data_IF_934702877415
#
_entry.id   IF_934702877415
#
_cell.length_a   1.000
_cell.length_b   1.000
_cell.length_c   1.000
_cell.angle_alpha   90.00
_cell.angle_beta   90.00
_cell.angle_gamma   90.00
#
_symmetry.space_group_name_H-M   'P 1'
#
loop_
_entity.id
_entity.type
_entity.pdbx_description
1 polymer ?
#
# COMPACT_ATOMS: atom_id res chain seq x y z
N UNK A 1 -14.08 -19.04 30.66
CA UNK A 1 -13.14 -18.00 31.14
C UNK A 1 -12.57 -17.24 29.96
N UNK A 2 -13.00 -16.23 29.79
CA UNK A 2 -12.68 -15.27 28.46
C UNK A 2 -12.00 -14.38 29.34
N UNK A 3 -10.30 -14.80 28.73
CA UNK A 3 -9.79 -13.41 28.97
C UNK A 3 -9.09 -12.43 27.95
N UNK A 4 -10.17 -11.14 28.33
CA UNK A 4 -10.08 -10.30 27.89
C UNK A 4 -8.21 -9.69 27.85
N UNK A 5 -7.71 -9.32 27.04
CA UNK A 5 -6.19 -8.87 26.89
C UNK A 5 -6.37 -7.37 26.82
N UNK A 6 -6.25 -6.54 28.17
CA UNK A 6 -6.43 -5.21 28.29
C UNK A 6 -5.14 -4.61 27.53
N UNK A 7 -5.13 -4.40 25.95
CA UNK A 7 -3.84 -3.30 25.62
C UNK A 7 -3.59 -2.30 26.28
N UNK A 8 -2.89 -2.49 27.16
CA UNK A 8 -2.21 -1.12 28.32
C UNK A 8 -2.11 0.06 26.99
N UNK A 9 -3.31 1.15 27.53
CA UNK A 9 -3.35 2.54 26.78
C UNK A 9 -1.81 3.02 26.93
N UNK A 10 -1.45 3.71 25.97
CA UNK A 10 -0.50 4.70 25.97
C UNK A 10 -0.43 5.84 27.77
N UNK A 11 0.47 5.51 27.83
CA UNK A 11 1.50 6.60 29.38
C UNK A 11 1.59 7.80 28.38
N UNK A 12 1.25 8.71 27.83
CA UNK A 12 1.46 10.01 27.10
C UNK A 12 1.33 11.23 28.38
N UNK A 13 3.05 11.68 28.81
CA UNK A 13 2.81 12.30 29.43
C UNK A 13 2.57 13.91 28.85
N UNK A 14 0.88 14.52 29.27
CA UNK A 14 0.36 15.55 29.25
C UNK A 14 0.95 17.03 30.15
N UNK A 15 1.72 17.44 29.22
CA UNK A 15 2.36 19.05 29.67
C UNK A 15 0.94 19.66 29.80
N UNK A 16 0.63 20.60 30.54
CA UNK A 16 -0.65 21.38 30.51
C UNK A 16 -0.09 23.02 30.22
N UNK A 17 -0.31 23.22 29.12
CA UNK A 17 -0.19 24.56 28.60
C UNK A 17 -1.59 25.16 28.63
N UNK A 18 -1.42 26.40 28.75
CA UNK A 18 -2.65 27.41 28.93
C UNK A 18 -3.42 27.55 27.30
N UNK A 19 -2.74 27.20 26.14
CA UNK A 19 -2.82 27.05 24.83
C UNK A 19 -3.18 25.42 25.13
N UNK A 20 -5.04 25.25 24.52
CA UNK A 20 -6.03 24.10 24.56
C UNK A 20 -4.67 22.50 24.71
N UNK A 21 -5.03 21.95 25.48
CA UNK A 21 -4.42 20.60 25.44
C UNK A 21 -3.68 19.79 24.37
N UNK A 22 -2.62 20.06 23.87
CA UNK A 22 -2.04 19.32 23.14
C UNK A 22 -1.01 17.81 23.29
N UNK A 23 -1.07 16.97 22.57
CA UNK A 23 -0.37 16.06 22.55
C UNK A 23 1.20 16.45 21.69
N UNK A 24 2.41 16.62 22.60
CA UNK A 24 3.43 16.14 22.02
C UNK A 24 4.31 14.96 21.80
N UNK A 25 4.84 14.47 21.17
CA UNK A 25 5.89 13.11 21.28
C UNK A 25 6.90 13.50 20.13
N UNK A 26 8.27 12.88 21.03
CA UNK A 26 9.55 12.87 20.38
C UNK A 26 9.67 11.44 20.14
N UNK A 27 9.36 11.24 18.53
CA UNK A 27 9.86 9.83 17.96
C UNK A 27 11.41 9.18 18.48
N UNK A 28 12.34 9.94 18.61
CA UNK A 28 13.47 9.17 19.02
C UNK A 28 13.25 8.70 20.64
N UNK A 29 12.37 8.41 21.09
CA UNK A 29 12.10 8.19 22.56
C UNK A 29 11.11 7.02 23.03
N UNK A 30 9.95 8.02 21.35
CA UNK A 30 8.82 7.03 21.76
C UNK A 30 8.90 5.76 21.08
N UNK A 31 8.07 4.74 21.96
CA UNK A 31 7.62 3.32 21.23
C UNK A 31 7.20 3.10 19.75
N UNK A 32 8.29 2.35 19.08
CA UNK A 32 7.92 2.35 17.34
C UNK A 32 6.32 2.18 17.48
N UNK A 33 5.85 1.08 17.93
CA UNK A 33 4.19 0.95 17.31
C UNK A 33 3.51 2.36 17.64
N UNK A 34 3.54 2.93 18.89
CA UNK A 34 3.02 4.37 19.03
C UNK A 34 3.33 5.40 18.17
N UNK A 35 4.60 5.03 17.52
CA UNK A 35 5.02 6.48 16.34
C UNK A 35 4.59 6.01 14.95
N UNK A 36 4.21 4.10 14.63
CA UNK A 36 3.41 4.19 13.38
C UNK A 36 2.25 4.48 13.89
N UNK A 37 1.44 3.91 15.26
CA UNK A 37 -0.17 4.56 15.00
C UNK A 37 -0.38 6.19 14.88
N UNK A 38 0.39 6.90 15.20
CA UNK A 38 0.41 8.36 15.04
C UNK A 38 0.39 8.47 13.48
N UNK A 39 1.31 8.74 13.00
CA UNK A 39 1.79 8.81 11.26
C UNK A 39 0.76 8.19 10.75
N UNK A 40 -0.14 6.60 10.82
CA UNK A 40 -0.97 6.18 10.35
C UNK A 40 -2.48 6.96 10.20
N UNK A 41 -2.11 7.63 11.42
CA UNK A 41 -3.63 8.45 11.79
C UNK A 41 -3.18 9.48 11.25
N UNK A 42 -2.14 10.53 11.39
CA UNK A 42 -2.41 11.71 10.95
C UNK A 42 -2.14 12.18 9.69
N UNK A 43 -1.54 10.84 8.79
CA UNK A 43 -1.13 10.86 7.19
C UNK A 43 -2.13 10.24 6.63
N UNK A 44 -3.47 10.43 6.19
CA UNK A 44 -4.95 10.13 5.85
C UNK A 44 -5.39 10.96 4.81
N UNK A 45 -6.21 10.38 3.95
CA UNK A 45 -6.25 9.20 3.25
C UNK A 45 -5.15 8.57 2.86
N UNK A 46 -4.87 7.62 3.12
CA UNK A 46 -3.53 6.74 2.32
C UNK A 46 -3.84 6.04 0.94
N UNK A 47 -3.57 6.09 -0.62
CA UNK A 47 -3.61 5.54 -1.16
C UNK A 47 -3.07 4.21 -1.10
N UNK A 48 -3.18 2.92 -1.88
CA UNK A 48 -3.23 1.41 -1.81
C UNK A 48 -2.44 0.68 -2.62
N UNK A 49 -1.37 0.54 -3.15
CA UNK A 49 -0.66 0.04 -3.92
C UNK A 49 -0.70 -1.48 -3.36
N UNK A 50 -2.00 -2.03 -4.49
CA UNK A 50 -1.94 -3.53 -4.30
C UNK A 50 -1.24 -4.39 -5.56
N UNK A 51 -0.08 -4.92 -4.75
CA UNK A 51 1.11 -4.97 -5.51
C UNK A 51 1.47 -6.24 -5.93
N UNK A 52 1.32 -6.80 -7.41
CA UNK A 52 1.92 -8.14 -7.95
C UNK A 52 3.33 -8.02 -7.72
N UNK A 53 4.24 -9.11 -7.47
CA UNK A 53 5.27 -9.20 -7.53
C UNK A 53 5.52 -11.01 -8.05
N UNK A 54 6.91 -11.31 -9.13
CA UNK A 54 7.07 -12.79 -8.76
C UNK A 54 8.38 -13.80 -8.24
N UNK A 55 8.39 -14.72 -7.58
CA UNK A 55 9.44 -15.10 -6.90
C UNK A 55 10.53 -15.54 -8.29
N UNK A 56 11.58 -15.95 -7.57
CA UNK A 56 12.83 -17.01 -8.49
C UNK A 56 11.64 -18.19 -8.97
N UNK A 57 10.70 -19.07 -7.93
CA UNK A 57 10.14 -19.88 -8.34
C UNK A 57 9.29 -19.61 -9.19
N UNK A 58 8.69 -18.43 -9.58
CA UNK A 58 7.44 -18.52 -10.49
C UNK A 58 6.01 -18.56 -9.76
N UNK A 59 5.98 -18.08 -8.29
CA UNK A 59 4.90 -18.11 -7.67
C UNK A 59 4.57 -16.17 -7.60
N UNK A 60 3.09 -16.17 -7.58
CA UNK A 60 2.82 -14.81 -8.00
C UNK A 60 2.19 -14.33 -6.43
N UNK A 61 3.27 -13.67 -5.62
CA UNK A 61 2.72 -12.69 -4.12
C UNK A 61 2.07 -11.01 -4.74
N UNK A 62 1.11 -11.32 -3.62
CA UNK A 62 0.19 -10.29 -3.95
C UNK A 62 -0.06 -9.80 -2.53
N UNK A 63 0.07 -8.33 -2.26
CA UNK A 63 0.08 -7.78 -1.01
C UNK A 63 -0.17 -6.30 -1.25
N UNK A 64 -1.08 -5.80 -0.16
CA UNK A 64 -1.28 -4.30 -0.41
C UNK A 64 -0.26 -3.98 0.72
N UNK A 65 -0.09 -2.03 0.33
CA UNK A 65 0.92 -1.44 0.92
C UNK A 65 0.07 -0.11 1.27
N UNK A 66 0.06 0.74 1.92
CA UNK A 66 -0.55 2.19 2.03
C UNK A 66 0.22 2.98 2.19
N UNK A 67 1.99 3.01 2.33
CA UNK A 67 2.34 4.06 2.22
C UNK A 67 3.12 3.73 0.66
N UNK A 68 2.52 4.63 -0.07
CA UNK A 68 2.53 5.03 -1.66
C UNK A 68 1.53 6.19 -1.86
N UNK A 69 2.36 6.51 -2.69
CA UNK A 69 1.67 7.41 -3.70
C UNK A 69 2.29 7.60 -5.52
N UNK A 70 2.14 8.60 -6.00
CA UNK A 70 2.83 9.06 -7.53
C UNK A 70 3.73 10.44 -7.21
N UNK A 71 4.95 10.11 -8.03
CA UNK A 71 6.17 11.44 -7.14
C UNK A 71 5.99 11.90 -8.53
N UNK A 72 5.63 11.39 -10.10
CA UNK A 72 6.37 12.38 -10.77
C UNK A 72 5.75 11.52 -12.49
N UNK A 73 5.51 12.42 -13.47
CA UNK A 73 4.96 11.84 -14.90
C UNK A 73 5.81 12.02 -16.06
N UNK A 74 7.31 12.35 -15.34
CA UNK A 74 8.26 12.42 -16.66
C UNK A 74 9.59 12.32 -16.18
N UNK A 75 9.95 10.78 -16.06
CA UNK A 75 9.34 9.92 -16.00
C UNK A 75 8.31 9.61 -15.15
N UNK A 76 7.24 8.70 -15.54
CA UNK A 76 6.26 8.72 -14.39
C UNK A 76 6.96 7.66 -12.94
N UNK A 77 6.46 7.85 -12.26
CA UNK A 77 7.23 7.24 -11.01
C UNK A 77 5.96 7.29 -9.72
N UNK A 78 6.32 6.26 -9.32
CA UNK A 78 5.46 5.74 -8.37
C UNK A 78 6.17 5.52 -7.15
N UNK A 79 6.20 5.27 -5.56
CA UNK A 79 6.92 4.83 -4.60
C UNK A 79 6.01 4.23 -3.43
N UNK A 80 5.99 3.25 -3.15
CA UNK A 80 5.80 2.52 -1.88
C UNK A 80 6.80 1.66 -1.22
N UNK A 81 6.37 1.65 0.41
CA UNK A 81 7.09 0.74 0.80
C UNK A 81 6.49 -0.35 2.06
N UNK A 82 7.79 -1.04 1.07
CA UNK A 82 7.35 -2.72 2.21
C UNK A 82 7.95 -2.32 3.21
N UNK A 83 7.57 -2.35 4.48
CA UNK A 83 8.39 -2.14 5.54
C UNK A 83 9.10 -3.67 5.67
N UNK A 84 10.02 -3.64 6.72
CA UNK A 84 10.33 -5.22 7.51
C UNK A 84 9.37 -5.90 8.57
N UNK A 85 9.28 -6.85 8.52
CA UNK A 85 8.62 -7.38 9.06
C UNK A 85 8.86 -7.09 10.90
N UNK A 86 8.01 -7.72 11.70
CA UNK A 86 8.07 -7.39 12.78
C UNK A 86 9.03 -7.65 13.60
N UNK A 87 9.54 -9.22 12.94
CA UNK A 87 11.12 -9.51 13.66
C UNK A 87 12.35 -9.21 12.58
N UNK A 88 12.36 -8.11 11.93
CA UNK A 88 12.94 -7.47 11.58
C UNK A 88 13.37 -8.14 9.75
N UNK A 89 12.59 -9.40 9.69
CA UNK A 89 13.07 -10.08 8.43
C UNK A 89 12.32 -9.32 6.84
N UNK A 90 12.69 -9.64 6.07
CA UNK A 90 11.87 -8.56 4.38
C UNK A 90 11.00 -9.94 4.35
N UNK A 91 9.76 -9.05 3.81
CA UNK A 91 8.73 -9.26 3.29
C UNK A 91 9.03 -10.31 1.76
N UNK A 92 8.30 -11.01 1.45
CA UNK A 92 8.50 -11.62 -0.09
C UNK A 92 8.54 -10.56 -0.98
N UNK A 93 7.59 -9.57 -1.00
CA UNK A 93 7.44 -8.32 -2.11
C UNK A 93 8.86 -8.10 -2.13
N UNK A 94 9.53 -7.66 -1.35
CA UNK A 94 10.71 -6.89 -0.83
C UNK A 94 11.78 -7.67 -1.83
N UNK A 95 12.04 -9.31 -1.46
CA UNK A 95 12.69 -10.06 -1.98
C UNK A 95 12.84 -10.17 -3.51
N UNK A 96 11.35 -10.09 -3.28
CA UNK A 96 11.52 -10.11 -5.17
C UNK A 96 12.04 -9.42 -5.99
N UNK A 97 11.25 -8.20 -5.07
CA UNK A 97 11.65 -6.98 -6.33
C UNK A 97 12.98 -6.58 -6.36
N UNK A 98 14.39 -6.99 -5.18
CA UNK A 98 15.56 -7.33 -4.92
C UNK A 98 16.47 -7.83 -6.21
N UNK A 99 15.21 -9.22 -7.01
CA UNK A 99 15.81 -10.62 -7.54
C UNK A 99 15.17 -9.94 -8.57
N UNK A 100 14.43 -9.58 -8.84
CA UNK A 100 13.51 -9.56 -10.40
C UNK A 100 13.07 -7.93 -10.89
N UNK A 101 13.22 -7.13 -10.10
CA UNK A 101 13.28 -5.45 -10.44
C UNK A 101 12.14 -5.19 -11.27
N UNK A 102 11.02 -6.11 -11.10
CA UNK A 102 9.95 -5.61 -12.31
C UNK A 102 8.66 -5.60 -10.69
N UNK A 103 7.48 -5.13 -11.22
CA UNK A 103 5.85 -5.40 -10.54
C UNK A 103 4.84 -5.02 -11.00
N UNK A 104 3.68 -5.09 -10.40
CA UNK A 104 2.69 -4.44 -11.06
C UNK A 104 1.94 -3.73 -9.96
N UNK A 105 1.66 -2.25 -10.03
CA UNK A 105 0.75 -1.91 -8.91
C UNK A 105 -0.40 -1.76 -9.34
N UNK A 106 -1.93 -2.46 -8.62
CA UNK A 106 -3.00 -1.91 -8.96
C UNK A 106 -4.01 -1.64 -8.03
N UNK A 107 -4.97 -0.28 -8.85
CA UNK A 107 -5.67 -0.27 -8.35
C UNK A 107 -6.52 -0.52 -7.14
N UNK A 108 -6.83 -0.51 -5.76
CA UNK A 108 -7.51 -1.23 -4.75
C UNK A 108 -9.09 -0.35 -5.12
N UNK A 109 -9.83 -1.13 -5.20
CA UNK A 109 -11.45 -0.77 -5.97
C UNK A 109 -12.17 -1.72 -4.51
N UNK A 110 -13.28 -0.75 -4.22
CA UNK A 110 -14.58 -1.21 -3.41
C UNK A 110 -14.96 -2.04 -3.49
N UNK A 111 -15.22 -2.83 -4.77
CA UNK A 111 -15.87 -3.87 -5.31
C UNK A 111 -15.20 -5.32 -4.75
N UNK A 112 -13.40 -5.08 -4.74
CA UNK A 112 -12.13 -5.92 -4.08
C UNK A 112 -11.25 -5.43 -3.27
N UNK A 113 -12.39 -4.71 -2.22
CA UNK A 113 -12.12 -4.59 -0.69
C UNK A 113 -11.56 -5.58 0.14
N UNK A 114 -12.32 -6.57 -0.10
CA UNK A 114 -12.21 -7.78 0.66
C UNK A 114 -11.14 -8.57 0.47
N UNK A 115 -10.71 -8.63 -0.66
CA UNK A 115 -9.70 -9.01 -1.52
C UNK A 115 -8.56 -8.57 -1.54
N UNK A 116 -8.42 -7.32 -1.00
CA UNK A 116 -7.17 -5.85 -0.80
C UNK A 116 -7.13 -6.71 0.73
N UNK A 117 -8.05 -6.90 1.43
CA UNK A 117 -7.86 -7.01 2.77
C UNK A 117 -7.57 -8.28 2.98
N UNK A 118 -7.48 -9.49 2.48
CA UNK A 118 -7.07 -11.28 2.62
C UNK A 118 -6.10 -10.89 2.00
N UNK A 119 -5.67 -10.98 0.93
CA UNK A 119 -4.21 -10.30 0.37
C UNK A 119 -3.01 -9.66 1.41
N UNK A 120 -3.26 -9.15 2.63
CA UNK A 120 -2.44 -9.04 3.72
C UNK A 120 -1.88 -10.03 4.50
N UNK A 121 -2.85 -11.17 4.39
CA UNK A 121 -2.00 -11.85 5.30
C UNK A 121 -1.03 -13.20 4.82
N UNK A 122 -0.32 -13.46 5.92
CA UNK A 122 1.28 -14.02 5.78
C UNK A 122 0.66 -15.23 5.56
N UNK A 123 1.27 -15.22 4.03
CA UNK A 123 1.38 -17.17 3.57
C UNK A 123 2.50 -17.60 3.35
N UNK A 124 3.07 -18.73 3.70
CA UNK A 124 4.19 -19.51 3.39
C UNK A 124 5.18 -18.73 1.52
N UNK A 125 6.25 -18.69 1.79
CA UNK A 125 6.65 -18.00 0.34
C UNK A 125 6.13 -19.11 -0.96
N UNK A 126 6.14 -20.25 -0.94
CA UNK A 126 5.69 -21.01 -1.84
C UNK A 126 3.99 -20.88 -2.12
N UNK A 127 3.29 -20.13 -1.32
CA UNK A 127 1.86 -20.23 -1.63
C UNK A 127 1.44 -18.72 -2.27
N UNK A 128 0.19 -18.66 -3.08
CA UNK A 128 0.34 -17.07 -3.52
C UNK A 128 -0.84 -16.68 -2.82
N UNK A 129 -0.98 -15.28 -2.60
CA UNK A 129 -2.04 -14.92 -1.88
C UNK A 129 -3.34 -13.96 -3.19
N UNK A 130 -2.82 -14.26 -4.50
CA UNK A 130 -3.77 -14.42 -5.66
C UNK A 130 -4.76 -15.28 -5.49
N UNK A 131 -3.67 -16.63 -5.18
CA UNK A 131 -5.32 -17.79 -5.12
C UNK A 131 -6.11 -18.08 -3.98
N UNK A 132 -5.38 -17.26 -3.05
CA UNK A 132 -6.37 -17.44 -1.18
C UNK A 132 -7.15 -16.09 -1.63
N UNK A 133 -7.08 -15.45 -1.90
CA UNK A 133 -8.37 -14.36 -2.66
C UNK A 133 -8.80 -14.53 -3.29
N UNK A 134 -9.03 -15.68 -4.09
CA UNK A 134 -9.82 -16.51 -5.24
C UNK A 134 -9.93 -15.38 -7.18
N UNK A 135 -8.59 -14.64 -7.15
CA UNK A 135 -8.12 -13.96 -8.25
C UNK A 135 -7.53 -14.40 -9.07
N UNK A 136 -8.21 -14.22 -10.86
CA UNK A 136 -7.40 -14.49 -11.73
C UNK A 136 -5.50 -13.78 -11.70
N UNK A 137 -4.81 -14.02 -13.19
CA UNK A 137 -4.06 -13.30 -13.78
C UNK A 137 -3.84 -13.38 -14.70
N UNK A 138 -3.20 -12.20 -15.60
CA UNK A 138 -3.50 -12.04 -17.53
C UNK A 138 -1.45 -11.40 -17.20
N UNK A 139 -0.70 -12.16 -18.10
CA UNK A 139 0.52 -11.74 -18.73
C UNK A 139 0.25 -10.35 -18.36
N UNK A 140 1.95 -9.66 -17.89
CA UNK A 140 2.05 -8.24 -18.54
C UNK A 140 2.35 -8.12 -19.89
N UNK A 141 2.68 -7.10 -20.24
CA UNK A 141 3.00 -6.30 -21.68
C UNK A 141 3.60 -6.33 -21.77
N UNK A 142 5.10 -5.91 -20.72
CA UNK A 142 5.74 -4.88 -20.90
C UNK A 142 7.23 -5.73 -19.40
N UNK A 143 6.75 -6.21 -18.23
CA UNK A 143 6.91 -6.62 -17.25
C UNK A 143 6.94 -8.67 -17.25
N UNK A 144 7.83 -9.33 -16.73
CA UNK A 144 7.51 -10.85 -16.74
C UNK A 144 6.24 -10.68 -15.18
N UNK A 145 6.34 -10.28 -14.32
CA UNK A 145 4.96 -10.11 -13.49
C UNK A 145 3.82 -9.79 -14.06
N UNK A 146 2.61 -10.53 -13.68
CA UNK A 146 1.67 -10.90 -14.17
C UNK A 146 0.36 -9.78 -13.64
N UNK A 147 -0.16 -9.27 -14.03
CA UNK A 147 -1.67 -8.78 -13.72
C UNK A 147 -2.64 -9.37 -12.95
N UNK A 148 -3.35 -8.63 -12.02
CA UNK A 148 -4.71 -9.07 -11.75
C UNK A 148 -5.60 -9.16 -13.02
N UNK A 149 -6.41 -10.15 -12.97
CA UNK A 149 -7.48 -9.58 -14.19
C UNK A 149 -8.58 -8.93 -14.21
N UNK A 150 -9.17 -9.23 -12.91
CA UNK A 150 -10.30 -8.27 -12.13
C UNK A 150 -9.90 -6.77 -11.80
N UNK A 151 -8.83 -7.13 -11.58
CA UNK A 151 -8.45 -5.07 -11.62
C UNK A 151 -8.39 -4.42 -12.76
N UNK A 152 -9.17 -2.98 -12.34
CA UNK A 152 -9.42 -2.43 -13.48
C UNK A 152 -8.29 -1.39 -14.26
N UNK A 153 -7.22 -1.15 -13.44
CA UNK A 153 -6.24 -0.36 -13.68
C UNK A 153 -5.10 -1.37 -13.07
N UNK A 154 -4.00 -1.38 -14.14
CA UNK A 154 -2.58 -1.78 -13.34
C UNK A 154 -1.70 -1.05 -13.96
N UNK A 155 -0.64 -0.80 -13.16
CA UNK A 155 0.52 -0.09 -13.44
C UNK A 155 1.98 -0.89 -13.57
N UNK A 156 2.60 -1.31 -14.86
CA UNK A 156 3.64 -2.24 -14.92
C UNK A 156 4.58 -1.42 -14.77
N UNK A 157 5.55 -2.02 -13.93
CA UNK A 157 6.80 -1.38 -13.04
C UNK A 157 8.24 -2.06 -13.28
N UNK A 158 9.14 -0.79 -13.45
CA UNK A 158 10.50 -1.65 -13.51
C UNK A 158 10.90 -0.97 -11.96
N UNK A 159 11.84 -1.34 -11.04
CA UNK A 159 12.59 -0.84 -9.89
C UNK A 159 13.42 -0.04 -11.08
N UNK A 160 13.66 1.39 -9.83
CA UNK A 160 14.88 2.30 -10.28
C UNK A 160 16.00 2.15 -9.16
N UNK A 161 15.12 1.93 -7.66
CA UNK A 161 15.86 2.02 -6.76
C UNK A 161 15.33 1.40 -5.70
N UNK A 162 15.82 1.07 -4.93
CA UNK A 162 15.74 0.72 -3.34
C UNK A 162 16.35 1.25 -2.34
N UNK A 163 15.41 2.19 -1.51
CA UNK A 163 16.31 2.82 -0.63
C UNK A 163 15.58 2.17 0.95
N UNK A 164 17.04 1.74 1.67
CA UNK A 164 16.64 1.60 3.41
C UNK A 164 16.61 2.71 4.31
N UNK A 165 15.66 2.78 4.41
CA UNK A 165 15.06 3.65 5.84
C UNK A 165 15.44 3.74 6.87
N UNK A 166 16.62 2.83 7.52
CA UNK A 166 16.58 2.38 8.78
C UNK A 166 16.84 0.87 8.77
N UNK A 167 16.70 0.29 10.17
CA UNK A 167 17.06 -1.30 10.55
C UNK A 167 16.28 -1.45 11.59
N UNK A 168 15.77 -2.49 11.58
CA UNK A 168 15.06 -3.01 12.63
C UNK A 168 13.42 -3.24 12.18
N UNK A 169 12.77 -3.74 13.45
CA UNK A 169 11.28 -4.07 12.82
C UNK A 169 10.29 -2.41 12.35
N UNK A 170 10.05 -3.06 11.40
CA UNK A 170 8.66 -2.08 10.85
C UNK A 170 9.54 -0.89 9.95
N UNK A 171 10.79 -1.01 10.21
CA UNK A 171 12.34 -0.10 9.18
C UNK A 171 11.37 -0.17 7.54
N UNK A 172 11.78 1.07 6.75
CA UNK A 172 11.11 1.65 5.70
C UNK A 172 12.27 1.05 5.06
N UNK A 173 11.52 0.40 3.31
CA UNK A 173 12.10 0.74 2.28
C UNK A 173 11.34 1.22 1.49
N UNK A 174 11.94 2.05 0.49
CA UNK A 174 11.41 2.96 -0.52
C UNK A 174 11.85 1.66 -1.62
N UNK A 175 10.74 1.62 -2.54
CA UNK A 175 10.81 1.65 -3.54
C UNK A 175 10.30 2.19 -4.69
N UNK A 176 11.22 2.74 -5.34
CA UNK A 176 10.94 3.43 -6.97
C UNK A 176 10.93 3.15 -7.70
N UNK A 177 10.09 3.05 -8.64
CA UNK A 177 9.42 2.18 -9.50
C UNK A 177 9.17 3.29 -11.20
N UNK A 178 10.12 3.06 -11.70
CA UNK A 178 9.10 3.87 -12.83
C UNK A 178 8.07 3.19 -14.08
N UNK A 179 6.73 3.84 -13.58
CA UNK A 179 5.57 2.99 -14.43
C UNK A 179 6.12 2.96 -15.91
N UNK A 180 6.41 1.48 -16.56
CA UNK A 180 6.48 0.78 -18.14
C UNK A 180 5.04 0.81 -18.71
N UNK A 181 3.96 0.73 -18.27
CA UNK A 181 3.08 0.48 -18.98
C UNK A 181 1.94 0.65 -17.90
N UNK A 182 0.79 0.96 -18.89
CA UNK A 182 -0.68 1.69 -18.03
C UNK A 182 -1.89 0.70 -18.59
N UNK A 183 -2.48 -0.22 -18.28
CA UNK A 183 -3.44 -0.63 -18.38
C UNK A 183 -5.14 0.21 -17.40
N UNK A 184 -5.84 0.68 -18.27
CA UNK A 184 -6.87 1.06 -17.82
C UNK A 184 -8.24 0.28 -17.97
N UNK A 185 -8.98 0.38 -18.02
CA UNK A 185 -10.25 -0.26 -18.19
C UNK A 185 -11.32 0.68 -18.97
N UNK A 186 -11.97 0.76 -19.94
CA UNK A 186 -12.81 1.38 -20.60
C UNK A 186 -13.83 2.11 -20.03
N UNK A 187 -14.36 0.68 -18.82
CA UNK A 187 -15.47 0.98 -17.65
C UNK A 187 -15.06 2.11 -16.50
N UNK A 188 -14.13 2.20 -16.48
CA UNK A 188 -13.30 3.59 -15.84
C UNK A 188 -13.19 4.84 -16.44
N UNK A 189 -13.42 4.86 -17.39
CA UNK A 189 -13.05 6.38 -18.31
C UNK A 189 -14.62 7.65 -18.48
N UNK A 190 -14.38 8.29 -18.27
CA UNK A 190 -15.47 9.42 -18.54
C UNK A 190 -15.19 9.71 -20.41
N UNK A 191 -16.08 10.34 -20.95
CA UNK A 191 -16.71 10.34 -22.37
C UNK A 191 -15.34 11.10 -22.87
N UNK A 192 -14.36 11.63 -22.11
CA UNK A 192 -13.32 12.44 -22.52
C UNK A 192 -11.93 11.41 -22.23
N UNK A 193 -12.16 10.49 -21.75
CA UNK A 193 -10.98 9.09 -21.85
C UNK A 193 -10.03 9.32 -20.36
N UNK A 194 -10.69 10.13 -19.56
CA UNK A 194 -10.22 10.72 -18.19
C UNK A 194 -10.71 9.73 -17.60
N UNK A 195 -9.68 9.07 -16.35
CA UNK A 195 -10.33 8.09 -14.83
C UNK A 195 -11.47 8.97 -14.38
N UNK A 196 -12.71 8.56 -14.15
CA UNK A 196 -13.76 8.98 -13.50
C UNK A 196 -13.74 8.46 -12.26
N UNK A 197 -13.39 8.79 -10.84
CA UNK A 197 -13.60 8.55 -9.62
C UNK A 197 -14.34 8.21 -9.13
N UNK A 198 -15.71 8.60 -9.96
CA UNK A 198 -17.21 7.94 -9.33
C UNK A 198 -17.43 6.04 -9.88
N UNK A 199 -16.67 6.06 -11.15
CA UNK A 199 -16.46 4.57 -11.76
C UNK A 199 -15.69 3.86 -11.34
N UNK A 200 -14.17 4.22 -11.01
CA UNK A 200 -12.96 3.97 -10.58
C UNK A 200 -13.20 3.18 -9.00
N UNK A 201 -13.70 3.80 -8.25
CA UNK A 201 -14.37 3.83 -6.83
C UNK A 201 -13.27 3.19 -6.14
N UNK A 202 -11.89 3.66 -5.90
CA UNK A 202 -10.99 3.33 -4.94
C UNK A 202 -11.29 3.44 -3.58
N UNK A 203 -10.72 2.39 -2.89
CA UNK A 203 -10.55 2.79 -1.13
C UNK A 203 -9.00 3.11 -0.53
N UNK A 204 -9.04 3.45 0.14
CA UNK A 204 -7.97 4.07 0.69
C UNK A 204 -8.04 3.94 2.58
N UNK A 205 -6.83 3.61 3.44
CA UNK A 205 -6.50 3.47 4.07
C UNK A 205 -6.55 4.33 4.95
N UNK A 206 -7.14 4.47 7.01
CA UNK A 206 -7.27 5.52 7.32
C UNK A 206 -6.42 4.86 9.00
N UNK A 207 -6.49 5.46 9.92
CA UNK A 207 -5.66 4.66 11.11
C UNK A 207 -6.06 3.32 11.58
N UNK A 208 -5.51 2.85 12.73
CA UNK A 208 -5.75 1.62 12.46
C UNK A 208 -6.52 0.59 11.43
N UNK A 209 -7.95 -0.41 11.99
CA UNK A 209 -8.55 -0.86 11.19
C UNK A 209 -9.78 -0.45 9.99
N UNK A 210 -9.24 1.15 9.74
CA UNK A 210 -10.60 1.84 9.46
C UNK A 210 -10.04 2.09 7.87
N UNK A 211 -11.15 2.11 6.71
CA UNK A 211 -10.90 2.23 5.75
C UNK A 211 -12.21 3.57 4.90
N UNK A 212 -12.01 4.03 4.11
CA UNK A 212 -12.82 5.26 3.57
C UNK A 212 -12.55 4.45 1.77
N UNK A 213 -14.14 5.46 1.63
CA UNK A 213 -14.17 5.34 0.08
C UNK A 213 -13.84 6.65 -0.24
N UNK A 214 -13.58 6.86 -1.51
CA UNK A 214 -13.18 8.28 -2.04
C UNK A 214 -14.42 8.66 -3.01
N UNK A 215 -15.26 8.40 -2.57
CA UNK A 215 -17.05 9.09 -3.24
C UNK A 215 -17.65 10.16 -2.73
N UNK A 216 -16.98 10.51 -1.89
CA UNK A 216 -17.20 12.18 -1.61
C UNK A 216 -16.03 13.06 -1.90
N UNK A 217 -16.68 13.56 -3.30
CA UNK A 217 -16.06 14.27 -4.06
C UNK A 217 -16.71 15.90 -4.21
N UNK A 218 -16.14 16.42 -4.17
CA UNK A 218 -16.27 18.12 -4.31
C UNK A 218 -14.68 18.67 -5.16
N UNK A 219 -15.31 19.79 -5.92
CA UNK A 219 -14.32 20.12 -7.06
C UNK A 219 -14.20 21.60 -6.17
N UNK A 220 -12.59 21.83 -6.47
CA UNK A 220 -12.26 22.81 -6.15
C UNK A 220 -10.69 23.66 -7.42
N UNK A 221 -11.39 24.58 -8.26
CA UNK A 221 -10.83 24.93 -9.51
C UNK A 221 -9.28 25.56 -8.47
N UNK A 222 -8.70 25.36 -9.15
CA UNK A 222 -6.85 26.01 -9.46
C UNK A 222 -7.12 27.38 -9.06
N UNK A 223 -6.93 28.43 -8.29
CA UNK A 223 -6.73 29.68 -8.99
C UNK A 223 -6.01 30.49 -10.13
#
# INVERSE_FOLDING_TARGET
>A
TLFCLIVPFLCVHRAASLAGSQMQIDPSTAAVPDVYQLLVGVVTPRPIAWVTTLSPAGVVNLAPFSFFNAFGANPPVVVFSPTLRRDGSKKDTLLNLEKLGEFVVHAATAPLAEQVNLSSKEVPADESEVVLAGLGTVAGTKVRVPRLAEAPVALECVVKQIIPCGTGPIAANLVVGEVVFMHVADEVLDDRGAVDPRKLRTVARLGGAYWCHTSDLFELPRP
#
